data_IF_026462902533
#
_entry.id   IF_026462902533
#
_cell.length_a   1.000
_cell.length_b   1.000
_cell.length_c   1.000
_cell.angle_alpha   90.00
_cell.angle_beta   90.00
_cell.angle_gamma   90.00
#
_symmetry.space_group_name_H-M   'P 1'
#
loop_
_entity.id
_entity.type
_entity.pdbx_description
1 polymer ?
#
# COMPACT_ATOMS: atom_id res chain seq x y z
N UNK A 1 30.01 7.24 8.87
CA UNK A 1 29.42 6.89 9.60
C UNK A 1 29.10 5.26 9.60
N UNK A 2 29.77 4.62 10.42
CA UNK A 2 29.79 2.99 10.26
C UNK A 2 29.68 2.51 9.05
N UNK A 3 30.00 1.83 8.26
CA UNK A 3 29.89 1.07 7.12
C UNK A 3 29.45 -0.14 6.99
N UNK A 4 29.58 -0.52 8.87
CA UNK A 4 29.55 -2.28 8.85
C UNK A 4 28.15 -2.70 9.13
N UNK A 5 27.28 -3.56 8.46
CA UNK A 5 26.21 -3.70 8.81
C UNK A 5 25.61 -3.68 10.47
N UNK A 6 24.96 -2.85 10.93
CA UNK A 6 24.60 -3.27 12.80
C UNK A 6 23.84 -4.60 12.61
N UNK A 7 23.76 -5.42 12.16
CA UNK A 7 23.34 -6.48 12.30
C UNK A 7 23.44 -7.21 11.14
N UNK A 8 23.55 -9.03 11.27
CA UNK A 8 23.64 -9.97 10.53
C UNK A 8 21.92 -10.52 9.89
N UNK A 9 22.31 -10.06 8.43
CA UNK A 9 20.28 -10.01 8.31
C UNK A 9 20.15 -11.68 7.40
N UNK A 10 18.94 -12.18 7.96
CA UNK A 10 18.70 -13.34 7.01
C UNK A 10 18.39 -13.37 5.40
N UNK A 11 19.13 -13.88 4.76
CA UNK A 11 18.52 -13.88 3.56
C UNK A 11 17.86 -14.57 3.25
N UNK A 12 16.67 -14.82 2.39
CA UNK A 12 15.84 -15.76 1.99
C UNK A 12 15.63 -15.96 0.66
N UNK A 13 16.58 -17.36 0.71
CA UNK A 13 16.69 -17.69 -0.90
C UNK A 13 15.76 -18.48 -1.47
N UNK A 14 15.21 -18.19 -2.91
CA UNK A 14 13.75 -18.51 -3.39
C UNK A 14 12.70 -18.30 -2.87
N UNK A 15 12.73 -17.28 -1.88
CA UNK A 15 11.41 -16.78 -1.68
C UNK A 15 9.97 -16.38 -2.67
N UNK A 16 9.38 -16.47 -2.55
CA UNK A 16 8.17 -15.72 -3.08
C UNK A 16 7.43 -14.64 -2.96
N UNK A 17 6.93 -13.74 -3.22
CA UNK A 17 6.43 -12.77 -3.24
C UNK A 17 5.31 -12.90 -2.35
N UNK A 18 4.42 -13.93 -2.90
CA UNK A 18 3.26 -14.22 -1.69
C UNK A 18 3.49 -14.57 -0.46
N UNK A 19 4.49 -14.51 -0.09
CA UNK A 19 5.18 -14.31 1.90
C UNK A 19 4.89 -13.18 2.31
N UNK A 20 4.91 -12.06 1.35
CA UNK A 20 4.57 -10.38 2.03
C UNK A 20 3.51 -9.90 1.17
N UNK A 21 3.52 -10.34 0.36
CA UNK A 21 1.92 -9.78 -0.42
C UNK A 21 0.68 -10.14 0.80
N UNK A 22 -0.52 -9.10 0.62
CA UNK A 22 -0.75 -9.13 2.03
C UNK A 22 -2.65 -9.89 1.33
N UNK A 23 -2.72 -10.29 2.16
CA UNK A 23 -4.51 -10.89 1.58
C UNK A 23 -5.27 -10.06 0.62
N UNK A 24 -5.23 -9.04 1.33
CA UNK A 24 -6.12 -7.39 0.89
C UNK A 24 -6.00 -7.01 -0.51
N UNK A 25 -4.66 -7.26 -0.63
CA UNK A 25 -3.94 -6.91 -1.99
C UNK A 25 -4.03 -7.42 -2.67
N UNK A 26 -4.16 -8.93 -2.80
CA UNK A 26 -4.25 -10.05 -3.69
C UNK A 26 -5.72 -10.05 -4.12
N UNK A 27 -6.54 -9.80 -2.74
CA UNK A 27 -8.31 -10.02 -3.27
C UNK A 27 -8.69 -8.41 -3.92
N UNK A 28 -8.22 -7.22 -3.49
CA UNK A 28 -8.49 -6.08 -4.35
C UNK A 28 -8.21 -6.43 -5.68
N UNK A 29 -6.67 -6.56 -5.81
CA UNK A 29 -6.41 -6.84 -7.45
C UNK A 29 -7.07 -8.03 -8.07
N UNK A 30 -7.69 -9.06 -7.92
CA UNK A 30 -8.38 -9.85 -8.45
C UNK A 30 -9.78 -9.17 -8.95
N UNK A 31 -9.89 -8.57 -7.56
CA UNK A 31 -12.11 -7.80 -8.02
C UNK A 31 -11.86 -6.85 -8.81
N UNK A 32 -10.59 -6.38 -9.08
CA UNK A 32 -10.45 -5.06 -9.82
C UNK A 32 -10.19 -5.75 -11.10
N UNK A 33 -9.83 -6.62 -11.62
CA UNK A 33 -9.93 -7.61 -12.94
C UNK A 33 -10.87 -8.27 -13.37
N UNK A 34 -12.03 -7.87 -12.36
CA UNK A 34 -13.40 -8.27 -12.53
C UNK A 34 -14.25 -7.61 -13.44
N UNK A 35 -13.94 -6.24 -13.14
CA UNK A 35 -14.22 -5.05 -13.62
C UNK A 35 -14.18 -4.53 -15.33
N UNK A 36 -15.61 -4.34 -15.41
CA UNK A 36 -15.95 -4.33 -17.19
C UNK A 36 -14.59 -3.08 -17.48
N UNK A 37 -14.18 -3.19 -18.77
CA UNK A 37 -13.27 -2.35 -19.09
C UNK A 37 -12.12 -2.37 -18.32
N UNK A 38 -11.34 -3.08 -17.71
CA UNK A 38 -10.36 -3.10 -17.05
C UNK A 38 -9.04 -3.41 -18.22
N UNK A 39 -9.56 -4.44 -18.66
CA UNK A 39 -8.51 -5.21 -19.85
C UNK A 39 -8.23 -4.11 -21.06
N UNK A 40 -9.03 -3.67 -21.40
CA UNK A 40 -9.51 -2.60 -22.38
C UNK A 40 -8.69 -1.19 -22.13
N UNK A 41 -8.57 -0.77 -20.57
CA UNK A 41 -7.59 0.25 -20.66
C UNK A 41 -6.02 -0.54 -20.07
N UNK A 42 -6.13 -1.37 -19.08
CA UNK A 42 -4.88 -1.77 -19.91
C UNK A 42 -4.26 -1.79 -20.67
N UNK A 43 -4.49 -2.55 -21.52
CA UNK A 43 -4.19 -2.76 -23.26
C UNK A 43 -3.52 -1.36 -23.87
N UNK A 44 -4.92 -0.35 -23.45
CA UNK A 44 -4.45 0.98 -24.09
C UNK A 44 -3.71 1.66 -23.69
N UNK A 45 -3.28 1.65 -22.14
CA UNK A 45 -2.13 2.41 -22.08
C UNK A 45 -0.92 1.29 -22.34
N UNK A 46 -0.86 0.38 -21.93
CA UNK A 46 0.76 -0.45 -22.29
C UNK A 46 0.78 0.20 -23.60
N UNK A 47 0.03 0.25 -24.71
CA UNK A 47 0.49 0.47 -26.10
C UNK A 47 1.17 1.71 -26.25
N UNK A 48 0.27 2.83 -25.47
CA UNK A 48 0.73 4.20 -24.98
C UNK A 48 1.79 4.78 -24.83
N UNK A 49 1.87 3.44 -23.42
CA UNK A 49 3.28 3.67 -22.28
C UNK A 49 4.63 3.19 -22.68
N UNK A 50 5.46 3.85 -23.60
CA UNK A 50 6.26 3.45 -23.74
C UNK A 50 7.68 3.17 -22.78
N UNK A 51 8.05 2.72 -21.81
CA UNK A 51 8.97 2.73 -20.94
C UNK A 51 10.05 3.56 -20.71
N UNK A 52 10.99 3.90 -22.14
CA UNK A 52 11.41 4.18 -22.66
C UNK A 52 11.06 5.85 -22.10
N UNK A 53 10.38 6.28 -21.98
CA UNK A 53 9.65 7.97 -22.27
C UNK A 53 9.77 8.05 -20.41
N UNK A 54 9.63 7.29 -19.71
CA UNK A 54 9.78 7.79 -18.15
C UNK A 54 11.38 7.52 -17.63
N UNK A 55 12.22 6.14 -18.19
CA UNK A 55 13.56 6.06 -17.76
C UNK A 55 14.32 7.42 -18.14
N UNK A 56 13.94 7.93 -19.35
CA UNK A 56 14.61 8.81 -19.84
C UNK A 56 14.22 10.03 -19.11
N UNK A 57 13.06 10.66 -19.04
CA UNK A 57 13.16 11.87 -18.07
C UNK A 57 13.85 11.64 -16.59
N UNK A 58 13.45 10.29 -15.82
CA UNK A 58 14.42 10.41 -14.34
C UNK A 58 16.06 10.42 -15.34
N UNK A 59 16.67 9.78 -15.99
CA UNK A 59 17.89 9.76 -16.45
C UNK A 59 18.47 11.38 -16.62
N UNK A 60 17.26 12.41 -16.89
CA UNK A 60 17.44 13.74 -17.31
C UNK A 60 17.00 14.84 -16.23
N UNK A 61 16.39 13.98 -14.68
CA UNK A 61 15.73 15.40 -13.88
C UNK A 61 16.54 14.77 -12.42
N UNK A 62 16.57 13.17 -12.62
CA UNK A 62 17.26 12.72 -11.56
C UNK A 62 18.81 12.26 -11.24
N UNK A 63 19.33 12.28 -9.89
CA UNK A 63 21.06 11.09 -9.68
C UNK A 63 20.43 9.77 -9.45
N UNK A 64 21.44 8.94 -10.94
CA UNK A 64 21.32 7.22 -10.76
C UNK A 64 21.80 7.52 -9.46
N UNK A 65 21.38 5.90 -8.49
CA UNK A 65 22.17 5.85 -7.55
C UNK A 65 23.00 4.44 -7.90
N UNK A 66 24.19 4.04 -7.81
CA UNK A 66 25.11 3.50 -7.92
C UNK A 66 26.73 3.24 -7.46
N UNK A 67 27.82 2.70 -7.41
CA UNK A 67 28.75 2.62 -6.59
C UNK A 67 29.73 3.96 -6.02
N UNK A 68 29.32 5.33 -7.71
CA UNK A 68 30.12 6.50 -7.53
C UNK A 68 28.92 7.11 -6.93
N UNK A 69 27.16 7.37 -6.92
CA UNK A 69 27.21 8.39 -6.45
C UNK A 69 25.67 7.12 -5.92
N UNK A 70 24.98 7.90 -4.78
CA UNK A 70 24.39 7.54 -3.04
C UNK A 70 25.06 6.13 -3.19
N UNK A 71 26.40 5.91 -2.92
CA UNK A 71 26.92 4.66 -2.69
C UNK A 71 25.95 3.79 -1.10
N UNK A 72 25.85 4.41 -0.45
CA UNK A 72 25.10 4.30 1.06
C UNK A 72 23.55 3.54 0.61
N UNK A 73 22.93 4.51 -0.61
CA UNK A 73 21.70 3.81 -1.19
C UNK A 73 22.00 2.57 -1.58
N UNK A 74 22.95 2.75 -2.72
CA UNK A 74 23.37 1.73 -3.74
C UNK A 74 23.58 -0.30 -2.79
N UNK A 75 24.04 0.23 -1.56
CA UNK A 75 24.38 -1.04 -0.63
C UNK A 75 23.15 -1.82 -0.04
N UNK A 76 22.34 -0.68 -0.09
CA UNK A 76 21.21 -1.02 0.85
C UNK A 76 20.29 -1.66 -0.18
N UNK A 77 20.01 -0.87 -1.50
CA UNK A 77 19.76 -1.77 -2.63
C UNK A 77 20.30 -3.16 -2.70
N UNK A 78 21.34 -3.23 -2.88
CA UNK A 78 21.42 -4.40 -3.09
C UNK A 78 21.87 -5.72 -2.07
N UNK A 79 21.72 -4.96 -0.87
CA UNK A 79 21.55 -5.71 0.91
C UNK A 79 20.38 -6.16 0.68
N UNK A 80 19.20 -5.83 0.05
CA UNK A 80 17.48 -5.95 -0.14
C UNK A 80 17.73 -6.73 -1.17
N UNK A 81 18.01 -6.55 -2.30
CA UNK A 81 17.90 -7.27 -3.49
C UNK A 81 18.53 -8.96 -3.11
N UNK A 82 19.85 -9.02 -2.54
CA UNK A 82 19.74 -10.27 -1.90
C UNK A 82 19.31 -10.99 -0.54
N UNK A 83 18.62 -9.98 0.49
CA UNK A 83 17.86 -10.80 0.96
C UNK A 83 16.45 -10.95 0.73
N UNK A 84 16.01 -10.48 -0.57
CA UNK A 84 14.47 -11.09 -1.40
C UNK A 84 15.01 -11.99 -2.08
N UNK A 85 16.19 -12.04 -2.36
CA UNK A 85 16.66 -12.90 -3.61
C UNK A 85 15.77 -12.52 -4.97
N UNK A 86 16.45 -11.05 -4.85
CA UNK A 86 15.59 -10.53 -6.50
C UNK A 86 16.57 -11.07 -7.87
N UNK A 87 16.04 -11.45 -8.68
CA UNK A 87 16.83 -11.71 -9.84
C UNK A 87 17.50 -10.88 -10.24
N UNK A 88 16.96 -9.54 -11.09
CA UNK A 88 17.38 -8.67 -10.97
C UNK A 88 17.51 -7.26 -9.86
N UNK A 89 18.29 -6.54 -10.46
CA UNK A 89 18.93 -5.22 -9.18
C UNK A 89 17.65 -4.11 -9.81
N UNK A 90 16.72 -3.65 -9.41
CA UNK A 90 15.85 -2.65 -9.79
C UNK A 90 16.69 -1.24 -10.02
N UNK A 91 16.81 -0.79 -11.21
CA UNK A 91 17.33 0.89 -10.59
C UNK A 91 16.39 1.61 -10.03
N UNK A 92 17.82 2.34 -9.78
CA UNK A 92 17.11 3.49 -8.46
C UNK A 92 17.74 4.91 -8.67
N UNK A 93 16.64 5.88 -8.62
CA UNK A 93 17.01 7.26 -8.49
C UNK A 93 16.70 8.20 -7.72
N UNK A 94 17.73 9.35 -6.85
CA UNK A 94 17.22 10.21 -6.55
C UNK A 94 16.54 11.36 -6.93
N UNK A 95 15.41 12.16 -6.84
CA UNK A 95 15.21 12.94 -7.61
C UNK A 95 14.99 14.59 -6.23
N UNK A 96 15.32 15.77 -6.46
CA UNK A 96 15.26 16.98 -5.99
C UNK A 96 13.65 16.92 -5.63
N UNK A 97 13.26 16.88 -4.56
CA UNK A 97 11.84 17.33 -4.00
C UNK A 97 12.13 16.92 -2.62
N UNK A 98 11.46 18.52 -1.57
CA UNK A 98 11.05 18.41 -0.52
C UNK A 98 9.83 17.69 0.15
N UNK A 99 9.00 16.75 -0.67
CA UNK A 99 8.07 16.18 -0.24
C UNK A 99 8.66 14.82 0.34
N UNK A 100 8.27 13.93 1.04
CA UNK A 100 8.58 12.56 1.45
C UNK A 100 8.25 11.84 0.73
N UNK A 101 8.73 10.87 -0.62
CA UNK A 101 8.04 9.75 -1.01
C UNK A 101 9.17 9.19 -1.60
N UNK A 102 8.73 7.81 -1.98
CA UNK A 102 9.48 6.80 -1.96
C UNK A 102 7.96 6.28 -3.24
N UNK A 103 8.74 5.49 -4.47
CA UNK A 103 7.87 5.26 -5.64
C UNK A 103 8.15 3.59 -6.31
N UNK A 104 7.75 2.88 -6.53
CA UNK A 104 8.16 1.93 -7.71
C UNK A 104 7.34 1.98 -9.00
N UNK A 105 7.62 2.74 -10.28
CA UNK A 105 7.29 2.39 -11.94
C UNK A 105 8.09 1.82 -12.74
N UNK A 106 7.73 1.49 -13.72
CA UNK A 106 7.96 0.44 -15.03
C UNK A 106 6.82 -0.80 -15.12
N UNK A 107 6.95 -0.94 -16.17
CA UNK A 107 6.27 -2.07 -16.81
C UNK A 107 6.45 -3.34 -17.38
N UNK A 108 8.23 -3.15 -18.11
CA UNK A 108 9.00 -4.73 -18.65
C UNK A 108 10.52 -4.59 -17.33
N UNK A 109 10.73 -2.96 -17.42
CA UNK A 109 12.08 -3.17 -16.19
C UNK A 109 11.41 -1.73 -15.06
N UNK A 110 11.17 -2.19 -14.02
CA UNK A 110 10.76 -1.71 -12.76
C UNK A 110 11.57 -0.86 -12.42
N UNK A 111 11.52 0.18 -11.76
CA UNK A 111 12.72 0.81 -11.42
C UNK A 111 12.45 2.23 -10.07
N UNK A 112 13.32 2.01 -8.77
CA UNK A 112 12.62 2.50 -8.07
C UNK A 112 13.19 4.40 -7.72
N UNK A 113 12.15 5.17 -7.29
CA UNK A 113 12.82 6.85 -7.17
C UNK A 113 11.97 7.11 -5.85
N UNK A 114 13.47 7.53 -5.02
CA UNK A 114 13.73 8.63 -4.29
C UNK A 114 13.13 9.88 -3.60
N UNK A 115 12.60 10.53 -2.92
CA UNK A 115 12.68 11.94 -3.00
C UNK A 115 14.25 12.31 -2.12
N UNK A 116 14.41 13.44 -2.38
CA UNK A 116 15.43 13.96 -1.30
C UNK A 116 14.89 14.44 0.39
N UNK A 117 13.80 14.50 0.20
CA UNK A 117 12.79 14.99 1.78
C UNK A 117 12.73 13.34 2.10
N UNK A 118 12.54 12.32 1.75
CA UNK A 118 12.60 11.28 2.58
C UNK A 118 13.76 10.31 3.22
N UNK A 119 15.10 11.51 2.54
CA UNK A 119 16.62 10.66 2.56
C UNK A 119 16.87 11.50 3.69
N UNK A 120 16.61 12.54 3.58
CA UNK A 120 16.38 13.85 4.85
C UNK A 120 16.06 13.58 6.32
N UNK A 121 14.86 12.83 6.07
CA UNK A 121 14.14 12.32 7.48
C UNK A 121 14.50 10.98 7.92
N UNK A 122 14.78 10.37 6.78
CA UNK A 122 15.35 8.79 7.23
C UNK A 122 16.41 8.18 7.49
N UNK A 123 16.71 7.80 8.66
CA UNK A 123 18.11 7.38 9.39
C UNK A 123 18.60 6.33 8.46
N UNK A 124 19.96 5.52 8.11
CA UNK A 124 19.88 4.37 7.34
C UNK A 124 19.50 3.02 7.33
N UNK A 125 19.06 2.82 8.83
CA UNK A 125 17.99 1.83 8.73
C UNK A 125 16.69 1.86 8.42
N UNK A 126 16.09 2.67 8.27
CA UNK A 126 14.87 3.79 8.23
C UNK A 126 14.76 3.53 6.58
N UNK A 127 16.29 4.17 5.67
CA UNK A 127 15.86 3.98 4.64
C UNK A 127 16.38 2.30 4.17
N UNK A 128 16.99 1.55 4.55
CA UNK A 128 16.29 -0.09 4.01
C UNK A 128 15.12 -0.58 4.51
N UNK A 129 14.20 -0.10 5.29
CA UNK A 129 13.00 -0.15 5.10
C UNK A 129 12.15 0.18 3.99
N UNK A 130 12.93 1.65 3.49
CA UNK A 130 11.98 2.15 2.42
C UNK A 130 11.91 1.58 1.32
N UNK A 131 13.79 1.68 0.54
CA UNK A 131 14.22 0.24 -0.21
C UNK A 131 13.70 -1.20 -0.32
N UNK A 132 13.51 -2.12 1.05
CA UNK A 132 12.78 -2.94 0.59
C UNK A 132 11.49 -2.93 0.23
N UNK A 133 10.57 -2.04 0.90
CA UNK A 133 9.48 -1.70 0.53
C UNK A 133 8.85 -1.90 -0.90
N UNK A 134 9.60 -0.75 -1.77
CA UNK A 134 9.98 -0.23 -3.06
C UNK A 134 10.11 -1.52 -3.66
N UNK A 135 11.35 -2.00 -3.43
CA UNK A 135 11.81 -3.35 -4.18
C UNK A 135 10.57 -4.06 -4.26
N UNK A 136 10.11 -4.74 -2.89
CA UNK A 136 8.62 -5.27 -2.49
C UNK A 136 7.34 -5.33 -3.87
N UNK A 137 7.29 -3.72 -4.08
CA UNK A 137 6.35 -3.47 -5.02
C UNK A 137 6.82 -3.95 -6.36
N UNK A 138 8.81 -3.79 -7.00
CA UNK A 138 8.70 -4.51 -7.97
C UNK A 138 8.50 -5.45 -8.15
N UNK A 139 8.70 -6.34 -6.89
CA UNK A 139 8.86 -7.86 -7.28
C UNK A 139 7.26 -8.35 -6.80
N UNK A 140 6.18 -7.80 -6.62
CA UNK A 140 4.98 -8.19 -6.65
C UNK A 140 4.48 -7.65 -7.73
N UNK A 141 4.93 -7.23 -8.65
CA UNK A 141 4.36 -6.50 -10.06
C UNK A 141 3.58 -5.70 -10.17
N UNK A 142 3.30 -4.53 -8.71
CA UNK A 142 2.75 -3.43 -8.57
C UNK A 142 3.11 -1.81 -8.84
N UNK A 143 4.16 -2.58 -9.53
CA UNK A 143 4.51 -1.19 -10.45
C UNK A 143 4.05 -0.70 -11.35
N UNK A 144 3.27 -1.79 -12.45
CA UNK A 144 2.63 -1.87 -13.69
C UNK A 144 1.29 -1.27 -13.55
N UNK A 145 0.34 -1.85 -12.09
CA UNK A 145 -0.83 -0.99 -12.07
C UNK A 145 -0.50 0.49 -11.31
N UNK A 146 0.33 0.73 -10.55
CA UNK A 146 1.05 2.13 -9.85
C UNK A 146 0.89 3.27 -11.33
N UNK A 147 1.73 2.30 -12.43
CA UNK A 147 2.35 3.69 -13.31
C UNK A 147 0.75 3.40 -13.92
N UNK A 148 -0.34 2.78 -14.29
CA UNK A 148 -1.35 2.66 -15.06
C UNK A 148 -1.94 3.92 -13.91
N UNK A 149 -1.76 3.61 -12.99
CA UNK A 149 -3.07 4.45 -12.13
C UNK A 149 -2.33 6.16 -12.55
N UNK A 150 -1.12 6.41 -12.17
CA UNK A 150 -0.74 7.77 -12.02
C UNK A 150 -1.08 8.27 -13.50
N UNK A 151 -0.77 7.68 -14.98
CA UNK A 151 -1.26 8.06 -15.88
C UNK A 151 -2.93 8.72 -16.29
N UNK A 152 -3.96 7.92 -15.29
CA UNK A 152 -5.14 8.21 -15.30
C UNK A 152 -5.38 9.05 -14.57
N UNK A 153 -4.68 9.24 -13.55
CA UNK A 153 -4.44 10.44 -12.45
C UNK A 153 -4.34 11.65 -13.51
N UNK A 154 -3.54 11.86 -14.41
CA UNK A 154 -3.24 12.97 -14.98
C UNK A 154 -3.87 13.05 -16.27
N UNK A 155 -4.29 12.56 -16.63
CA UNK A 155 -5.37 12.40 -17.65
C UNK A 155 -6.68 12.63 -17.01
N UNK A 156 -7.48 12.24 -16.01
CA UNK A 156 -8.60 12.96 -15.16
C UNK A 156 -8.12 14.33 -14.84
N UNK A 157 -6.80 14.52 -14.29
CA UNK A 157 -6.82 15.96 -13.85
C UNK A 157 -6.54 16.90 -15.36
N UNK A 158 -6.62 16.60 -16.26
CA UNK A 158 -6.79 17.29 -17.52
C UNK A 158 -8.17 17.46 -18.11
N UNK A 159 -8.90 16.55 -18.05
CA UNK A 159 -10.21 16.15 -18.91
C UNK A 159 -11.47 16.39 -17.49
N UNK A 160 -11.63 17.95 -17.17
CA UNK A 160 -12.40 18.24 -15.89
C UNK A 160 -13.64 17.80 -15.99
N UNK A 161 -14.25 17.75 -17.89
CA UNK A 161 -15.73 17.60 -18.24
C UNK A 161 -16.03 16.42 -19.27
N UNK A 162 -16.00 15.43 -18.80
CA UNK A 162 -16.78 14.51 -19.73
C UNK A 162 -17.76 13.41 -18.94
N UNK A 163 -19.40 13.48 -19.46
CA UNK A 163 -20.28 13.28 -18.37
C UNK A 163 -20.66 11.74 -18.64
N UNK A 164 -20.00 10.63 -19.13
CA UNK A 164 -20.95 9.46 -19.71
C UNK A 164 -19.69 7.97 -19.74
N UNK A 165 -18.76 9.33 -20.02
CA UNK A 165 -17.41 8.07 -20.01
C UNK A 165 -16.30 8.26 -19.08
N UNK A 166 -16.82 9.02 -18.03
CA UNK A 166 -16.53 9.28 -16.96
C UNK A 166 -16.66 8.24 -15.92
N UNK A 167 -17.69 7.64 -15.61
CA UNK A 167 -18.06 6.75 -14.51
C UNK A 167 -17.28 5.62 -14.51
N UNK A 168 -17.15 4.92 -15.49
CA UNK A 168 -16.81 3.58 -15.54
C UNK A 168 -15.03 3.91 -15.22
N UNK A 169 -14.60 5.01 -16.46
CA UNK A 169 -13.02 5.70 -15.55
C UNK A 169 -12.82 5.81 -14.20
N UNK A 170 -13.55 6.46 -13.68
CA UNK A 170 -13.62 6.74 -12.57
C UNK A 170 -13.88 5.50 -11.13
N UNK A 171 -14.86 4.94 -11.79
CA UNK A 171 -14.59 3.15 -10.88
C UNK A 171 -13.47 2.56 -11.12
N UNK A 172 -12.66 2.24 -12.20
CA UNK A 172 -11.45 2.21 -12.51
C UNK A 172 -10.54 2.75 -11.96
N UNK A 173 -10.14 3.79 -11.63
CA UNK A 173 -9.75 4.73 -11.00
C UNK A 173 -9.67 4.75 -9.36
N UNK A 174 -11.00 4.77 -9.25
CA UNK A 174 -11.22 4.25 -7.41
C UNK A 174 -10.82 2.64 -7.24
N UNK A 175 -11.16 2.07 -8.02
CA UNK A 175 -10.77 0.44 -7.23
C UNK A 175 -8.99 0.42 -7.81
N UNK A 176 -8.47 0.96 -8.45
CA UNK A 176 -7.08 0.94 -8.60
C UNK A 176 -6.15 1.49 -7.25
N UNK A 177 -7.01 3.00 -6.82
CA UNK A 177 -6.34 3.68 -5.61
C UNK A 177 -7.01 2.91 -4.36
N UNK A 178 -7.97 2.18 -4.00
CA UNK A 178 -8.01 1.28 -3.31
C UNK A 178 -6.97 -0.19 -3.20
N UNK A 179 -7.38 -0.94 -4.36
CA UNK A 179 -5.61 -1.94 -4.83
C UNK A 179 -4.54 -1.01 -3.97
N UNK A 180 -4.07 0.21 -4.99
CA UNK A 180 -2.78 0.65 -4.23
C UNK A 180 -2.54 0.69 -3.16
N UNK A 181 -3.68 1.46 -1.99
CA UNK A 181 -3.54 1.74 -0.70
C UNK A 181 -3.67 -0.27 0.45
N UNK A 182 -3.91 -1.28 -0.53
CA UNK A 182 -3.80 -2.24 0.00
C UNK A 182 -2.45 -3.00 -0.58
N UNK A 183 -1.79 -2.38 -1.47
CA UNK A 183 -0.29 -3.30 -1.92
C UNK A 183 0.53 -2.57 -0.69
N UNK A 184 0.15 -1.50 -0.26
CA UNK A 184 1.28 -0.65 0.46
C UNK A 184 1.32 -1.46 2.29
N UNK A 185 0.42 -2.44 2.23
CA UNK A 185 0.69 -3.00 3.42
C UNK A 185 1.74 -4.22 2.92
N UNK A 186 1.57 -5.12 1.80
CA UNK A 186 2.38 -5.72 1.15
C UNK A 186 3.93 -4.93 1.10
N UNK A 187 4.35 -3.95 0.61
CA UNK A 187 5.14 -2.81 0.80
C UNK A 187 6.09 -3.19 1.88
N UNK A 188 5.01 -2.73 2.87
CA UNK A 188 5.49 -2.61 4.40
C UNK A 188 5.94 -3.87 5.11
N UNK A 189 5.40 -5.18 4.83
CA UNK A 189 5.91 -6.50 4.69
C UNK A 189 7.20 -6.61 4.15
N UNK A 190 7.61 -6.46 3.11
CA UNK A 190 8.51 -6.42 2.31
C UNK A 190 9.62 -5.66 3.20
N UNK A 191 9.64 -4.34 3.08
CA UNK A 191 10.04 -3.30 4.11
C UNK A 191 10.74 -3.87 5.77
N UNK A 192 10.27 -4.82 6.19
CA UNK A 192 10.26 -5.19 7.45
C UNK A 192 11.07 -6.41 6.81
N UNK A 193 11.07 -7.33 6.11
CA UNK A 193 11.86 -8.32 5.97
C UNK A 193 13.01 -8.26 5.43
N UNK A 194 12.90 -6.84 4.98
CA UNK A 194 14.48 -6.48 4.07
C UNK A 194 15.39 -5.52 5.63
N UNK A 195 14.61 -5.18 6.50
CA UNK A 195 14.87 -4.40 7.88
C UNK A 195 15.32 -5.38 8.87
N UNK A 196 14.68 -6.37 8.59
CA UNK A 196 14.99 -7.02 10.23
C UNK A 196 14.76 -6.32 11.51
N UNK A 197 13.76 -5.53 11.37
CA UNK A 197 13.68 -4.47 12.47
C UNK A 197 11.97 -3.93 13.03
N UNK A 198 11.77 -4.66 13.58
CA UNK A 198 9.82 -4.12 13.95
C UNK A 198 9.73 -2.49 14.54
N UNK A 199 10.84 -2.13 15.05
CA UNK A 199 10.85 -1.16 16.25
C UNK A 199 11.28 0.38 14.80
N UNK A 200 12.41 -0.23 13.92
CA UNK A 200 12.38 0.95 12.52
C UNK A 200 11.08 0.76 12.00
N UNK A 201 10.46 -0.47 11.30
CA UNK A 201 9.48 -0.26 10.91
C UNK A 201 8.78 0.60 11.30
N UNK A 202 8.17 0.74 12.54
CA UNK A 202 6.95 1.53 13.20
C UNK A 202 7.28 2.60 13.15
N UNK A 203 8.81 3.00 13.64
CA UNK A 203 9.80 4.24 13.63
C UNK A 203 9.33 4.85 12.24
N UNK A 204 9.40 3.87 11.46
CA UNK A 204 8.94 4.89 9.57
C UNK A 204 8.09 4.99 9.50
N UNK A 205 6.96 4.63 10.35
CA UNK A 205 5.78 4.83 9.85
C UNK A 205 4.86 6.28 10.49
N UNK A 206 5.97 6.06 12.01
CA UNK A 206 5.92 7.40 12.91
C UNK A 206 6.16 8.42 12.31
N UNK A 207 7.89 8.51 11.95
CA UNK A 207 8.32 9.33 10.91
C UNK A 207 6.87 9.80 9.81
N UNK A 208 6.49 9.06 8.79
CA UNK A 208 6.02 9.39 7.73
C UNK A 208 4.82 10.29 8.31
N UNK A 209 4.32 10.01 9.36
CA UNK A 209 3.48 10.86 9.97
C UNK A 209 3.44 12.21 10.86
N UNK A 210 4.22 12.06 11.44
CA UNK A 210 4.89 13.30 12.23
C UNK A 210 6.32 13.96 12.18
N UNK A 211 7.11 13.47 11.33
CA UNK A 211 8.42 13.93 10.95
C UNK A 211 9.33 13.54 11.40
N UNK A 212 10.44 13.96 11.59
CA UNK A 212 12.10 13.79 12.13
C UNK A 212 11.99 13.90 13.24
N UNK A 213 10.96 14.23 14.39
CA UNK A 213 11.28 14.82 15.49
C UNK A 213 11.19 13.73 16.59
N UNK A 214 12.22 12.78 16.41
CA UNK A 214 12.15 11.41 17.23
C UNK A 214 11.95 11.49 18.81
N UNK A 215 12.32 12.69 18.83
CA UNK A 215 12.52 12.91 20.91
C UNK A 215 11.30 13.30 21.48
N UNK A 216 10.68 14.01 20.29
CA UNK A 216 8.73 13.71 21.03
C UNK A 216 7.61 13.39 20.33
N UNK A 217 8.52 11.92 19.93
CA UNK A 217 7.23 10.79 19.70
C UNK A 217 7.61 9.65 20.20
N UNK A 218 6.44 8.98 21.15
CA UNK A 218 6.26 8.08 21.52
C UNK A 218 5.73 6.64 20.59
N UNK A 219 6.25 5.52 20.50
CA UNK A 219 5.88 4.17 19.24
C UNK A 219 4.81 4.05 20.18
N UNK A 220 4.65 3.53 21.35
CA UNK A 220 3.80 3.02 22.41
C UNK A 220 2.21 3.63 22.13
N UNK A 221 2.25 5.11 22.49
CA UNK A 221 1.28 5.74 22.04
C UNK A 221 0.78 6.43 20.49
N UNK A 222 1.57 6.04 19.62
CA UNK A 222 1.47 5.95 18.47
C UNK A 222 0.54 4.79 18.02
N UNK A 223 0.80 3.76 18.77
CA UNK A 223 0.41 2.48 18.70
C UNK A 223 -1.10 2.65 19.86
N UNK A 224 -0.98 2.76 20.31
CA UNK A 224 -2.49 2.81 21.48
C UNK A 224 -3.09 3.58 20.71
N UNK A 225 -2.97 4.98 19.49
CA UNK A 225 -3.90 5.62 18.68
C UNK A 225 -4.44 5.19 17.75
N UNK A 226 -3.34 3.91 16.86
CA UNK A 226 -4.11 3.12 16.54
C UNK A 226 -5.11 2.27 16.81
N UNK A 227 -5.17 1.85 18.19
CA UNK A 227 -6.33 0.96 18.61
C UNK A 227 -7.55 1.52 18.67
N UNK A 228 -7.10 3.02 18.97
CA UNK A 228 -8.31 4.06 19.56
C UNK A 228 -8.89 4.33 17.80
N UNK A 229 -8.49 4.60 17.15
CA UNK A 229 -8.90 4.81 15.68
C UNK A 229 -9.53 3.48 15.29
N UNK A 230 -9.30 2.50 15.37
CA UNK A 230 -9.87 1.44 15.00
C UNK A 230 -11.03 1.42 16.05
N UNK A 231 -11.17 1.71 17.15
CA UNK A 231 -12.21 1.30 18.30
C UNK A 231 -13.66 2.45 17.90
N UNK A 232 -12.71 3.94 17.58
CA UNK A 232 -13.86 5.06 17.78
C UNK A 232 -14.79 5.15 16.79
N UNK A 233 -15.56 6.24 17.72
CA UNK A 233 -16.58 6.74 16.71
C UNK A 233 -18.18 5.83 16.22
N UNK A 234 -19.00 6.23 15.49
CA UNK A 234 -20.19 5.88 15.26
C UNK A 234 -20.54 5.03 13.94
N UNK A 235 -21.54 4.83 13.32
CA UNK A 235 -21.51 3.88 11.81
C UNK A 235 -21.26 5.30 11.11
N UNK A 236 -21.96 6.95 10.85
CA UNK A 236 -21.74 7.90 10.61
C UNK A 236 -20.01 8.00 10.53
N UNK A 237 -19.36 8.42 12.21
CA UNK A 237 -17.80 8.04 11.59
C UNK A 237 -16.99 7.01 11.35
N UNK A 238 -17.66 5.97 10.77
CA UNK A 238 -16.82 4.84 9.95
C UNK A 238 -16.62 4.95 8.19
N UNK A 239 -17.98 5.81 8.03
CA UNK A 239 -18.54 6.37 7.07
C UNK A 239 -17.43 7.61 6.10
N UNK A 240 -17.20 8.23 7.46
CA UNK A 240 -16.24 9.64 7.51
C UNK A 240 -14.81 8.74 7.22
N UNK A 241 -14.57 7.65 8.06
CA UNK A 241 -13.06 6.80 8.03
C UNK A 241 -12.77 6.62 6.04
N UNK A 242 -14.06 6.01 5.77
CA UNK A 242 -13.96 5.37 4.48
C UNK A 242 -13.68 6.57 3.28
N UNK A 243 -14.44 8.08 3.61
CA UNK A 243 -14.20 9.34 2.70
C UNK A 243 -13.07 9.65 3.24
N UNK A 244 -12.54 9.98 3.91
CA UNK A 244 -10.91 9.89 4.50
C UNK A 244 -9.82 9.88 3.36
N UNK A 245 -10.13 8.45 3.44
CA UNK A 245 -9.21 7.51 2.87
C UNK A 245 -9.05 7.43 0.76
N UNK A 246 -10.56 7.83 0.67
CA UNK A 246 -10.91 7.81 -0.91
C UNK A 246 -9.77 8.10 -1.64
N UNK A 247 -8.80 9.54 -1.16
CA UNK A 247 -8.28 10.82 -2.12
C UNK A 247 -6.91 10.63 -1.62
N UNK A 248 -6.39 9.81 -0.19
CA UNK A 248 -5.34 9.24 0.09
C UNK A 248 -4.38 8.06 -1.42
N UNK A 249 -3.31 8.46 -1.55
CA UNK A 249 -2.36 7.37 -2.28
C UNK A 249 -1.95 6.42 -1.52
N UNK A 250 -1.93 7.01 -0.30
CA UNK A 250 -1.29 5.47 0.57
C UNK A 250 -2.29 5.70 2.21
N UNK A 251 -2.04 4.72 2.71
CA UNK A 251 -3.16 4.44 3.68
C UNK A 251 -2.55 5.24 5.26
N UNK A 252 -3.24 5.57 5.86
CA UNK A 252 -2.66 5.97 7.09
C UNK A 252 -1.59 5.82 8.03
N UNK A 253 -0.84 6.35 8.01
CA UNK A 253 0.43 5.37 8.97
C UNK A 253 0.35 4.52 9.83
N UNK A 254 -1.04 5.25 10.80
CA UNK A 254 -1.22 4.80 12.21
C UNK A 254 -1.85 3.43 11.75
N UNK A 255 -2.06 2.85 10.62
CA UNK A 255 -2.99 1.57 9.87
C UNK A 255 -2.37 0.78 9.59
N UNK A 256 -1.28 1.48 9.02
CA UNK A 256 0.06 0.60 8.54
C UNK A 256 0.68 -0.09 9.72
N UNK A 257 1.28 0.50 10.80
CA UNK A 257 1.91 0.67 12.05
C UNK A 257 1.42 -0.51 12.81
N UNK A 258 0.05 -0.51 13.13
CA UNK A 258 -1.14 -1.74 13.55
C UNK A 258 -1.57 -3.20 12.96
N UNK A 259 -1.03 -2.94 11.41
CA UNK A 259 -1.41 -3.66 10.59
C UNK A 259 0.18 -5.22 10.39
N UNK A 260 1.30 -4.26 10.32
CA UNK A 260 2.67 -4.78 10.71
C UNK A 260 2.96 -5.43 12.04
N UNK A 261 2.00 -4.79 12.76
CA UNK A 261 2.31 -5.49 14.62
C UNK A 261 1.41 -6.44 14.65
N UNK A 262 0.49 -6.66 13.98
CA UNK A 262 -0.74 -7.71 13.70
C UNK A 262 0.25 -8.92 12.76
N UNK A 263 1.06 -8.81 12.22
CA UNK A 263 1.52 -9.62 11.29
C UNK A 263 2.71 -10.70 12.12
N UNK A 264 3.57 -9.49 12.72
CA UNK A 264 4.40 -9.95 14.13
C UNK A 264 3.71 -10.97 14.76
N UNK A 265 3.00 -10.13 15.50
CA UNK A 265 2.25 -11.14 16.93
C UNK A 265 1.35 -11.98 16.23
N UNK A 266 0.88 -12.20 15.53
CA UNK A 266 0.19 -13.43 14.47
C UNK A 266 1.47 -14.79 14.29
N UNK A 267 2.77 -14.40 14.46
CA UNK A 267 3.80 -15.07 14.50
C UNK A 267 4.49 -15.36 12.83
N UNK A 268 3.14 -14.78 12.07
CA UNK A 268 3.47 -15.11 10.69
C UNK A 268 4.89 -14.80 10.27
N UNK A 269 5.10 -13.30 10.62
CA UNK A 269 6.51 -12.76 10.11
C UNK A 269 7.99 -13.78 10.50
N UNK A 270 7.58 -14.50 12.24
CA UNK A 270 8.49 -15.41 13.02
C UNK A 270 8.59 -16.52 12.01
N UNK A 271 7.69 -16.87 11.57
CA UNK A 271 7.99 -18.28 10.51
C UNK A 271 8.77 -17.84 9.59
N UNK A 272 8.53 -16.79 8.36
CA UNK A 272 9.12 -16.56 7.50
C UNK A 272 10.61 -16.41 8.10
N UNK A 273 11.12 -15.57 9.17
CA UNK A 273 12.48 -15.56 9.50
C UNK A 273 13.08 -17.11 9.97
N UNK A 274 12.08 -17.98 10.16
CA UNK A 274 12.86 -19.45 10.55
C UNK A 274 12.81 -20.16 8.93
N UNK A 275 12.59 -20.05 7.69
CA UNK A 275 12.47 -20.30 7.12
C UNK A 275 11.17 -20.92 6.11
N UNK A 276 9.86 -20.45 7.23
CA UNK A 276 8.88 -21.38 6.77
C UNK A 276 8.28 -20.02 5.88
N UNK A 277 8.40 -20.38 4.32
CA UNK A 277 7.77 -18.97 3.72
C UNK A 277 7.49 -19.91 2.00
N UNK A 278 6.23 -19.73 0.99
CA UNK A 278 6.10 -20.15 -0.52
C UNK A 278 7.64 -20.27 -0.78
N UNK A 279 7.91 -20.84 -1.85
CA UNK A 279 8.65 -20.55 -2.72
C UNK A 279 8.45 -20.22 -4.31
N UNK A 280 9.91 -19.58 -4.89
CA UNK A 280 9.21 -19.09 -6.82
C UNK A 280 9.15 -20.25 -6.85
N UNK A 281 10.35 -21.35 -7.31
CA UNK A 281 10.30 -22.66 -8.04
C UNK A 281 8.77 -23.26 -7.88
N UNK A 282 7.69 -23.09 -6.61
CA UNK A 282 6.97 -24.05 -6.60
C UNK A 282 5.63 -22.95 -6.96
N UNK A 283 5.74 -21.55 -7.25
CA UNK A 283 4.51 -20.95 -7.80
C UNK A 283 3.70 -21.32 -8.50
N UNK A 284 4.19 -21.69 -9.64
CA UNK A 284 3.30 -22.77 -10.39
C UNK A 284 2.25 -23.88 -10.20
N UNK A 285 3.12 -24.07 -8.83
CA UNK A 285 1.50 -25.40 -8.22
C UNK A 285 0.46 -24.45 -7.75
N UNK A 286 0.74 -23.29 -7.57
CA UNK A 286 -0.53 -22.21 -6.72
C UNK A 286 -1.65 -22.26 -7.20
N UNK A 287 -2.88 -23.00 -6.76
CA UNK A 287 -4.11 -22.68 -7.51
C UNK A 287 -4.78 -21.36 -6.80
N UNK A 288 -5.09 -20.56 -7.66
CA UNK A 288 -5.93 -19.44 -8.25
C UNK A 288 -7.50 -19.73 -7.20
N UNK A 289 -7.79 -20.84 -7.22
CA UNK A 289 -8.68 -21.18 -6.03
C UNK A 289 -8.40 -20.98 -4.86
N UNK A 290 -7.42 -21.73 -4.27
CA UNK A 290 -7.03 -21.86 -2.78
C UNK A 290 -6.38 -20.54 -2.45
N UNK A 291 -6.07 -19.89 -3.52
CA UNK A 291 -5.68 -17.80 -2.94
C UNK A 291 -6.53 -17.24 -3.00
N UNK A 292 -8.07 -17.92 -3.77
CA UNK A 292 -9.08 -17.04 -3.36
C UNK A 292 -9.70 -17.68 -2.27
N UNK A 293 -9.53 -18.80 -1.71
CA UNK A 293 -9.98 -19.15 -0.54
C UNK A 293 -9.27 -18.64 0.81
N UNK A 294 -8.10 -18.86 0.49
CA UNK A 294 -7.54 -18.09 1.96
C UNK A 294 -7.64 -16.75 1.89
N UNK A 295 -7.63 -15.52 0.58
CA UNK A 295 -8.27 -14.49 1.06
C UNK A 295 -9.53 -14.00 1.51
N UNK A 296 -10.56 -14.93 0.88
CA UNK A 296 -12.21 -14.94 1.62
C UNK A 296 -11.85 -15.25 3.08
N UNK A 297 -11.14 -16.49 3.67
CA UNK A 297 -10.73 -16.62 5.08
C UNK A 297 -10.05 -15.49 6.16
N UNK A 298 -9.73 -14.80 5.34
CA UNK A 298 -8.82 -13.84 5.93
C UNK A 298 -9.22 -12.58 6.19
N UNK A 299 -10.60 -12.03 4.79
CA UNK A 299 -11.54 -11.13 4.64
C UNK A 299 -12.78 -11.54 6.23
N UNK A 300 -12.44 -12.67 5.98
CA UNK A 300 -14.11 -13.28 6.62
C UNK A 300 -13.06 -13.08 8.48
N UNK A 301 -12.08 -13.54 8.82
CA UNK A 301 -11.83 -13.38 9.95
C UNK A 301 -11.46 -11.47 10.39
N UNK A 302 -10.39 -10.98 9.52
CA UNK A 302 -10.66 -9.11 9.63
C UNK A 302 -12.25 -8.77 9.78
N UNK A 303 -13.14 -9.15 9.73
CA UNK A 303 -14.47 -8.50 9.37
C UNK A 303 -14.93 -9.97 10.76
N UNK A 304 -14.70 -10.75 11.32
CA UNK A 304 -14.97 -11.05 12.01
C UNK A 304 -14.44 -10.81 13.74
N UNK A 305 -13.17 -10.02 13.18
CA UNK A 305 -12.49 -9.44 14.66
C UNK A 305 -12.60 -7.87 14.92
N UNK A 306 -12.83 -7.54 13.78
CA UNK A 306 -13.17 -5.99 13.50
C UNK A 306 -13.62 -5.17 14.89
N UNK A 307 -12.87 -4.05 15.52
CA UNK A 307 -13.68 -3.58 16.24
C UNK A 307 -13.98 -2.76 15.86
N UNK A 308 -14.45 -1.89 14.48
CA UNK A 308 -15.14 -0.75 13.96
C UNK A 308 -16.40 -1.01 13.77
N UNK A 309 -17.14 0.39 14.57
CA UNK A 309 -18.67 0.39 14.59
C UNK A 309 -19.02 -0.12 13.49
N UNK A 310 -18.87 0.36 12.07
CA UNK A 310 -19.63 -0.05 11.22
C UNK A 310 -19.70 -1.63 10.76
N UNK A 311 -18.64 -2.11 11.39
CA UNK A 311 -18.21 -3.58 10.38
C UNK A 311 -18.95 -4.48 11.75
N UNK A 312 -19.11 -4.02 13.21
CA UNK A 312 -19.62 -4.53 13.99
C UNK A 312 -21.58 -4.25 13.53
N UNK A 313 -21.75 -3.52 13.73
CA UNK A 313 -23.07 -3.50 13.24
C UNK A 313 -23.43 -4.16 12.07
N UNK A 314 -22.71 -4.23 10.79
CA UNK A 314 -23.41 -4.47 10.02
C UNK A 314 -22.98 -6.60 9.99
N UNK A 315 -21.80 -6.73 11.00
CA UNK A 315 -21.90 -8.39 11.50
C UNK A 315 -22.78 -8.80 12.47
N UNK A 316 -23.67 -7.86 13.31
CA UNK A 316 -24.34 -8.27 14.25
C UNK A 316 -25.95 -8.42 13.68
N UNK A 317 -26.33 -7.20 12.48
CA UNK A 317 -27.08 -7.27 12.13
C UNK A 317 -27.55 -8.54 10.63
N UNK A 318 -25.80 -9.12 10.47
CA UNK A 318 -25.84 -10.45 9.09
C UNK A 318 -26.10 -11.62 10.23
N UNK A 319 -25.38 -11.17 11.39
CA UNK A 319 -25.64 -13.05 12.08
C UNK A 319 -26.62 -12.80 12.86
N UNK A 320 -27.88 -11.65 12.88
CA UNK A 320 -29.09 -11.74 13.63
C UNK A 320 -30.55 -11.70 13.02
N UNK A 321 -30.00 -12.02 11.08
CA UNK A 321 -31.36 -11.89 10.38
C UNK A 321 -31.17 -13.14 9.54
N UNK A 322 -32.46 -13.53 9.78
CA UNK A 322 -33.14 -14.20 8.41
C UNK A 322 -34.43 -13.81 8.61
N UNK A 323 -34.49 -12.70 8.36
CA UNK A 323 -36.06 -11.59 8.63
C UNK A 323 -35.82 -10.26 8.81
N UNK A 324 -35.47 -9.28 8.91
CA UNK A 324 -35.70 -7.78 8.66
C UNK A 324 -34.92 -7.10 7.78
N UNK A 325 -35.80 -6.63 6.68
CA UNK A 325 -35.10 -5.77 5.36
C UNK A 325 -35.64 -4.32 5.65
N UNK A 326 -36.95 -3.91 6.22
CA UNK A 326 -37.81 -2.83 6.70
C UNK A 326 -36.59 -1.78 7.90
N UNK A 327 -35.32 -2.20 8.69
CA UNK A 327 -35.00 -1.18 9.43
C UNK A 327 -34.05 -0.44 8.87
N UNK A 328 -33.00 -0.81 7.48
CA UNK A 328 -32.22 -0.38 6.95
C UNK A 328 -32.87 0.95 6.21
N UNK A 329 -33.80 0.67 5.48
CA UNK A 329 -34.20 2.14 4.36
C UNK A 329 -34.68 3.45 4.88
N UNK A 330 -34.53 3.19 6.40
CA UNK A 330 -35.09 4.91 6.89
C UNK A 330 -33.97 5.47 7.51
N UNK A 331 -32.48 4.71 8.11
CA UNK A 331 -31.85 5.40 8.40
C UNK A 331 -30.85 6.28 6.88
N UNK A 332 -31.16 5.42 5.90
CA UNK A 332 -29.78 5.66 4.72
C UNK A 332 -30.62 7.21 4.15
N UNK A 333 -32.24 7.61 4.42
CA UNK A 333 -32.74 8.68 3.59
C UNK A 333 -32.79 9.62 4.47
N UNK A 334 -32.68 9.33 6.00
CA UNK A 334 -32.39 10.80 6.69
C UNK A 334 -31.31 11.48 6.62
N UNK A 335 -29.78 10.50 6.38
CA UNK A 335 -28.55 11.14 6.16
C UNK A 335 -28.46 11.55 4.79
N UNK A 336 -28.82 11.21 3.91
CA UNK A 336 -28.94 11.73 2.12
C UNK A 336 -30.01 13.18 2.36
N UNK A 337 -30.77 13.23 3.25
CA UNK A 337 -31.43 14.68 3.18
C UNK A 337 -30.99 15.42 4.22
N UNK A 338 -29.87 15.52 5.36
CA UNK A 338 -29.39 15.81 5.67
C UNK A 338 -28.19 16.41 4.86
N UNK A 339 -27.49 15.82 4.43
CA UNK A 339 -25.92 15.95 3.67
C UNK A 339 -26.53 16.97 2.77
N UNK A 340 -27.93 17.02 1.95
CA UNK A 340 -28.38 17.84 0.92
C UNK A 340 -28.67 19.41 1.96
N UNK A 341 -29.63 19.07 3.32
CA UNK A 341 -29.72 20.77 3.28
C UNK A 341 -28.85 21.23 3.50
N UNK A 342 -27.59 20.69 3.84
CA UNK A 342 -26.43 21.22 4.26
C UNK A 342 -25.70 21.92 3.24
N UNK A 343 -25.78 21.18 2.13
CA UNK A 343 -25.17 21.69 1.01
C UNK A 343 -26.01 22.68 0.10
N UNK A 344 -27.58 22.66 0.41
CA UNK A 344 -27.87 23.93 -0.12
C UNK A 344 -28.04 25.29 0.30
N UNK A 345 -27.78 25.16 1.88
CA UNK A 345 -27.16 26.04 2.69
C UNK A 345 -26.01 27.34 2.45
N UNK A 346 -25.32 26.41 2.04
CA UNK A 346 -23.76 26.68 1.82
C UNK A 346 -23.34 27.62 0.10
N UNK A 347 -24.74 27.41 -0.48
CA UNK A 347 -25.07 27.82 -1.86
C UNK A 347 -25.80 29.10 -1.67
N UNK A 348 -26.13 29.71 -1.02
CA UNK A 348 -27.52 30.73 -0.28
C UNK A 348 -26.56 32.18 0.67
N UNK A 349 -25.34 31.23 0.66
CA UNK A 349 -24.77 32.03 2.02
C UNK A 349 -23.41 32.92 0.65
#
# INVERSE_FOLDING_TARGET
MTSAPDRTRIEFPDISSRTWEHPSDRAALVTLRTLKGFDTVLRTLSGLLRERQHRLMYLATAVRVDERQFKDLNDLRSDCVSILGAEETPEMFVVQSPMVNAFTIGMDRPFIVLTTGMLDIMTYEEQRFVVGHELGHALSGHAVYRTVLMHLMRLAGTVGWVPVGGWALRAVIAGLMEWQRKSELSGDRAGLLCGQDVHTAIRVQLKLAGGARISEIDVDAFLAQAAEYEASGDLRDGVLKLLNLELLSHPFSVLRAAELKKWVDNGEYAAVLRGDYPRRSTDHEAKVSEEFRNAARTYKNNFDTSEDPLIKTVRDIGSGFTGAVDAVGNGIGDVASDIKGRFDHWRKS
#
